data_IF_032263601569
#
_entry.id   IF_032263601569
#
_cell.length_a   1.000
_cell.length_b   1.000
_cell.length_c   1.000
_cell.angle_alpha   90.00
_cell.angle_beta   90.00
_cell.angle_gamma   90.00
#
_symmetry.space_group_name_H-M   'P 1'
#
loop_
_entity.id
_entity.type
_entity.pdbx_description
1 polymer ?
#
# COMPACT_ATOMS: atom_id res chain seq x y z
N UNK A 1 9.96 18.85 -11.63
CA UNK A 1 11.15 18.52 -11.12
C UNK A 1 10.14 18.07 -10.04
N UNK A 2 9.28 18.12 -9.04
CA UNK A 2 8.46 18.13 -7.60
C UNK A 2 7.12 17.32 -7.95
N UNK A 3 6.76 17.45 -8.92
CA UNK A 3 5.21 17.04 -10.03
C UNK A 3 5.35 15.69 -9.70
N UNK A 4 6.77 15.50 -10.86
CA UNK A 4 7.46 14.31 -11.72
C UNK A 4 7.73 12.79 -10.13
N UNK A 5 8.02 14.01 -9.36
CA UNK A 5 8.18 12.74 -8.32
C UNK A 5 7.07 12.35 -7.89
N UNK A 6 6.40 13.61 -7.68
CA UNK A 6 5.16 12.72 -6.81
C UNK A 6 4.38 11.55 -7.49
N UNK A 7 4.25 11.64 -8.95
CA UNK A 7 3.36 10.97 -10.07
C UNK A 7 4.18 9.57 -9.73
N UNK A 8 5.48 9.59 -9.56
CA UNK A 8 6.28 8.20 -9.61
C UNK A 8 6.35 7.91 -7.97
N UNK A 9 6.17 8.59 -7.12
CA UNK A 9 6.13 7.80 -6.17
C UNK A 9 4.61 7.66 -5.46
N UNK A 10 3.54 7.81 -6.25
CA UNK A 10 2.27 7.35 -6.32
C UNK A 10 2.28 5.99 -6.75
N UNK A 11 2.72 5.57 -7.87
CA UNK A 11 2.78 4.74 -8.89
C UNK A 11 3.70 3.33 -7.71
N UNK A 12 5.00 4.19 -7.54
CA UNK A 12 5.96 2.96 -6.44
C UNK A 12 5.05 2.82 -5.33
N UNK A 13 4.16 3.29 -4.66
CA UNK A 13 3.51 2.98 -3.22
C UNK A 13 1.94 2.20 -4.29
N UNK A 14 1.66 2.04 -5.07
CA UNK A 14 0.63 1.59 -5.76
C UNK A 14 1.47 0.07 -5.62
N UNK A 15 2.60 0.11 -6.19
CA UNK A 15 3.59 -1.17 -6.51
C UNK A 15 3.63 -1.79 -5.14
N UNK A 16 4.22 -1.20 -4.02
CA UNK A 16 4.44 -1.62 -3.04
C UNK A 16 3.21 -2.77 -2.35
N UNK A 17 2.30 -1.72 -2.27
CA UNK A 17 0.96 -2.46 -1.85
C UNK A 17 0.54 -3.66 -2.70
N UNK A 18 0.44 -3.88 -3.54
CA UNK A 18 0.53 -4.70 -4.94
C UNK A 18 1.33 -6.09 -4.52
N UNK A 19 3.08 -5.61 -4.25
CA UNK A 19 4.03 -6.72 -3.74
C UNK A 19 3.36 -7.78 -2.01
N UNK A 20 3.05 -6.62 -1.53
CA UNK A 20 2.35 -6.90 0.13
C UNK A 20 0.98 -7.73 -0.14
N UNK A 21 0.00 -7.25 -1.00
CA UNK A 21 -1.18 -8.06 -1.41
C UNK A 21 -0.85 -9.47 -1.91
N UNK A 22 0.17 -9.54 -2.70
CA UNK A 22 0.62 -10.73 -3.14
C UNK A 22 1.30 -11.69 -2.49
N UNK A 23 2.22 -10.85 -1.56
CA UNK A 23 2.70 -11.59 -0.25
C UNK A 23 1.61 -12.16 0.72
N UNK A 24 0.63 -12.03 1.04
CA UNK A 24 -0.87 -12.65 1.41
C UNK A 24 -0.98 -13.36 0.55
N UNK A 25 -0.43 -14.42 0.10
CA UNK A 25 -1.06 -15.82 -0.88
C UNK A 25 -2.13 -16.28 -0.22
N UNK A 26 -2.75 -16.63 0.58
CA UNK A 26 -3.83 -17.43 1.61
C UNK A 26 -4.32 -16.24 1.87
N UNK A 27 -6.20 -16.62 1.88
CA UNK A 27 -7.25 -15.70 1.90
C UNK A 27 -7.38 -15.65 3.49
N UNK A 28 -6.98 -17.02 4.39
CA UNK A 28 -6.72 -16.37 5.66
C UNK A 28 -6.29 -15.05 5.92
N UNK A 29 -5.07 -15.09 5.40
CA UNK A 29 -3.56 -14.35 5.73
C UNK A 29 -4.38 -13.43 5.35
N UNK A 30 -4.91 -12.59 4.26
CA UNK A 30 -5.36 -11.65 4.16
C UNK A 30 -6.00 -10.99 4.97
N UNK A 31 -7.32 -11.83 5.14
CA UNK A 31 -8.27 -11.20 6.14
C UNK A 31 -7.63 -11.11 7.84
N UNK A 32 -6.57 -12.02 8.14
CA UNK A 32 -6.01 -11.37 9.69
C UNK A 32 -5.23 -10.63 9.20
N UNK A 33 -4.59 -9.98 8.32
CA UNK A 33 -3.61 -8.84 8.16
C UNK A 33 -4.56 -8.08 7.82
N UNK A 34 -5.38 -7.51 7.26
CA UNK A 34 -6.45 -6.62 6.65
C UNK A 34 -7.01 -6.39 8.39
N UNK A 35 -7.50 -7.12 9.31
CA UNK A 35 -8.00 -6.77 10.26
C UNK A 35 -7.09 -6.29 11.72
N UNK A 36 -5.86 -6.66 11.49
CA UNK A 36 -4.89 -6.02 11.75
C UNK A 36 -4.55 -4.61 11.96
N UNK A 37 -4.37 -4.44 10.29
CA UNK A 37 -4.78 -3.02 9.78
C UNK A 37 -5.40 -2.12 10.48
N UNK A 38 -6.30 -2.45 10.69
CA UNK A 38 -7.64 -1.81 11.66
C UNK A 38 -8.62 -1.80 10.33
N UNK A 39 -8.90 -2.99 9.54
CA UNK A 39 -10.36 -3.03 8.55
C UNK A 39 -10.99 -3.58 9.55
N UNK A 40 -12.26 -2.95 9.28
CA UNK A 40 -13.65 -4.10 10.04
C UNK A 40 -13.69 -5.46 9.62
N UNK A 41 -14.02 -6.85 10.44
CA UNK A 41 -14.19 -8.06 10.02
C UNK A 41 -14.90 -8.08 8.35
N UNK A 42 -16.27 -7.04 8.87
CA UNK A 42 -17.02 -7.48 7.96
C UNK A 42 -16.24 -7.30 5.84
N UNK A 43 -15.74 -6.13 5.99
CA UNK A 43 -14.91 -5.71 4.88
C UNK A 43 -13.61 -6.34 4.25
N UNK A 44 -13.34 -6.79 6.00
CA UNK A 44 -11.33 -7.54 5.45
C UNK A 44 -12.18 -9.56 4.81
N UNK A 45 -13.51 -9.32 5.18
CA UNK A 45 -13.61 -10.78 4.74
C UNK A 45 -14.05 -10.52 3.19
N UNK A 46 -14.88 -9.73 3.01
CA UNK A 46 -15.50 -9.32 1.52
C UNK A 46 -14.39 -9.27 0.55
N UNK A 47 -13.14 -8.25 1.01
CA UNK A 47 -11.90 -7.73 0.12
C UNK A 47 -10.75 -8.94 0.07
N UNK A 48 -10.85 -9.53 1.32
CA UNK A 48 -9.81 -11.23 1.55
C UNK A 48 -10.30 -12.09 0.37
N UNK A 49 -11.70 -12.28 0.21
CA UNK A 49 -11.86 -13.50 -0.55
C UNK A 49 -11.93 -12.66 -2.37
N UNK A 50 -11.94 -11.33 -2.31
CA UNK A 50 -12.07 -10.99 -3.94
C UNK A 50 -11.45 -11.66 -4.96
N UNK A 51 -11.57 -12.15 -6.59
CA UNK A 51 -11.18 -12.43 -7.49
C UNK A 51 -10.70 -11.36 -8.26
N UNK A 52 -10.37 -10.34 -7.57
CA UNK A 52 -10.24 -8.53 -8.54
C UNK A 52 -8.33 -8.97 -8.44
N UNK A 53 -8.33 -8.93 -9.76
CA UNK A 53 -6.40 -8.69 -10.00
C UNK A 53 -5.80 -7.69 -8.99
N UNK A 54 -4.74 -8.35 -8.95
CA UNK A 54 -3.48 -7.66 -7.87
C UNK A 54 -3.37 -6.16 -7.93
N UNK A 55 -3.56 -5.67 -9.10
CA UNK A 55 -3.17 -3.93 -9.36
C UNK A 55 -4.13 -3.69 -9.21
N UNK A 56 -5.81 -3.68 -9.74
CA UNK A 56 -7.06 -3.68 -9.05
C UNK A 56 -7.19 -3.27 -7.44
N UNK A 57 -7.01 -4.44 -6.92
CA UNK A 57 -6.71 -4.25 -4.97
C UNK A 57 -5.74 -3.28 -4.57
N UNK A 58 -4.38 -3.38 -5.23
CA UNK A 58 -3.77 -2.63 -4.89
C UNK A 58 -3.71 -0.56 -4.88
N UNK A 59 -4.95 -0.47 -5.89
CA UNK A 59 -5.44 0.89 -6.23
C UNK A 59 -6.90 1.38 -5.32
N UNK A 60 -7.48 -0.52 -4.55
CA UNK A 60 -8.57 0.01 -3.93
C UNK A 60 -8.54 1.03 -2.64
N UNK A 61 -9.89 1.70 -2.45
CA UNK A 61 -9.62 1.83 -1.32
C UNK A 61 -9.51 1.52 -0.01
N UNK A 62 -9.47 -0.25 0.10
CA UNK A 62 -9.41 -0.80 1.32
C UNK A 62 -7.54 -1.68 1.67
N UNK A 63 -7.29 -1.14 0.15
CA UNK A 63 -5.41 -1.21 0.63
C UNK A 63 -4.93 0.26 0.76
N UNK A 64 -5.70 1.52 0.20
CA UNK A 64 -4.94 2.39 0.52
C UNK A 64 -5.03 2.41 2.06
N UNK A 65 -6.26 2.02 2.59
CA UNK A 65 -7.05 2.35 3.94
C UNK A 65 -5.48 1.16 4.89
N UNK A 66 -5.60 0.45 4.38
CA UNK A 66 -5.31 -0.55 5.34
C UNK A 66 -3.31 -0.47 5.50
N UNK A 67 -2.70 0.07 4.13
CA UNK A 67 -1.42 0.47 4.11
C UNK A 67 -1.46 1.64 3.39
N UNK A 68 -1.14 2.72 4.50
CA UNK A 68 -1.10 4.24 4.23
C UNK A 68 0.41 4.94 3.98
N UNK A 69 0.31 5.64 3.80
CA UNK A 69 1.78 6.13 2.91
C UNK A 69 3.02 6.08 4.47
N UNK A 70 2.23 6.80 5.46
CA UNK A 70 2.80 6.88 6.62
C UNK A 70 3.01 5.13 7.71
N UNK A 71 2.46 4.40 7.27
CA UNK A 71 2.31 3.28 7.92
C UNK A 71 4.24 2.38 6.63
N UNK A 72 3.69 2.92 5.62
CA UNK A 72 4.92 2.52 4.39
C UNK A 72 6.37 3.20 4.97
N UNK A 73 6.34 4.57 5.19
CA UNK A 73 7.53 5.22 5.77
C UNK A 73 7.78 4.96 7.22
N UNK A 74 6.72 4.85 7.89
CA UNK A 74 7.21 3.53 9.06
C UNK A 74 7.93 2.33 9.27
N UNK A 75 7.57 1.38 8.11
CA UNK A 75 8.11 0.10 7.26
C UNK A 75 9.91 0.13 6.85
N UNK A 76 10.26 1.71 7.02
CA UNK A 76 11.75 2.23 6.30
C UNK A 76 11.82 1.79 4.91
N UNK A 77 10.25 2.12 4.08
CA UNK A 77 10.45 2.44 2.22
C UNK A 77 10.82 3.42 2.44
N UNK A 78 11.57 3.39 1.01
CA UNK A 78 12.59 5.28 1.00
C UNK A 78 11.01 5.59 0.22
N UNK A 79 10.90 7.00 0.34
CA UNK A 79 10.21 7.51 -0.78
C UNK A 79 10.94 8.77 -1.76
N UNK A 80 10.79 8.96 -2.79
CA UNK A 80 11.90 9.84 -3.84
C UNK A 80 11.52 10.68 -3.72
N UNK A 81 10.42 11.11 -2.97
CA UNK A 81 10.25 12.76 -2.47
C UNK A 81 11.19 12.81 -1.57
N UNK A 82 11.20 12.10 -0.31
CA UNK A 82 12.14 12.31 0.67
C UNK A 82 13.32 12.07 0.40
N UNK A 83 14.18 10.93 -0.59
CA UNK A 83 15.61 11.17 -0.86
C UNK A 83 15.88 12.51 -1.51
N UNK A 84 14.99 13.19 -2.27
CA UNK A 84 15.62 14.17 -3.06
C UNK A 84 15.15 15.60 -2.56
N UNK A 85 14.56 15.61 -1.25
CA UNK A 85 14.79 16.78 -0.36
C UNK A 85 15.90 16.55 0.82
N UNK A 86 16.51 15.25 0.90
CA UNK A 86 17.57 15.37 1.25
C UNK A 86 18.96 15.29 0.94
N UNK A 87 18.78 15.21 -0.39
CA UNK A 87 19.98 15.60 -1.22
C UNK A 87 19.88 17.01 -1.99
N UNK A 88 18.63 17.91 -1.49
CA UNK A 88 19.25 19.06 -1.71
C UNK A 88 18.33 19.99 -0.37
N UNK A 89 18.66 19.81 0.28
CA UNK A 89 18.16 20.73 1.81
C UNK A 89 18.18 22.48 1.27
N UNK A 90 17.10 23.01 1.34
CA UNK A 90 16.84 24.73 1.35
C UNK A 90 17.89 24.89 2.20
#
# INVERSE_FOLDING_TARGET
MKRFLIEIDEWLRGRLRMCIWKSWKRVKTRIANLIKCGIDKYQAYMWGNSRLGYWRIAGSYILCRAITSEKLSMASYVTLTGSYLECYPK
#
